data_IF_778312127578
#
_entry.id   IF_778312127578
#
_cell.length_a   1.000
_cell.length_b   1.000
_cell.length_c   1.000
_cell.angle_alpha   90.00
_cell.angle_beta   90.00
_cell.angle_gamma   90.00
#
_symmetry.space_group_name_H-M   'P 1'
#
loop_
_entity.id
_entity.type
_entity.pdbx_description
1 polymer ?
#
# COMPACT_ATOMS: atom_id res chain seq x y z
N UNK A 1 8.81 21.93 -2.07
CA UNK A 1 8.89 20.80 -3.23
C UNK A 1 8.23 21.98 -4.35
N UNK A 2 9.26 20.91 -5.43
CA UNK A 2 8.65 22.22 -7.19
C UNK A 2 7.44 21.47 -7.77
N UNK A 3 6.68 21.73 -8.30
CA UNK A 3 5.16 21.24 -8.74
C UNK A 3 5.71 20.11 -9.98
N UNK A 4 6.83 20.16 -10.64
CA UNK A 4 6.99 19.18 -11.63
C UNK A 4 7.78 17.47 -10.58
N UNK A 5 7.88 18.28 -9.63
CA UNK A 5 7.87 16.94 -8.59
C UNK A 5 6.61 15.99 -7.98
N UNK A 6 5.99 17.01 -7.78
CA UNK A 6 4.47 16.71 -7.56
C UNK A 6 4.12 15.75 -8.26
N UNK A 7 3.76 16.23 -9.44
CA UNK A 7 3.56 15.58 -10.83
C UNK A 7 4.49 14.41 -10.75
N UNK A 8 5.45 14.17 -10.72
CA UNK A 8 5.61 12.76 -10.50
C UNK A 8 5.52 12.14 -9.86
N UNK A 9 5.36 12.34 -8.94
CA UNK A 9 4.76 11.38 -7.31
C UNK A 9 3.54 11.52 -7.99
N UNK A 10 2.26 12.06 -7.93
CA UNK A 10 1.62 11.62 -8.59
C UNK A 10 0.84 10.42 -9.28
N UNK A 11 1.84 10.55 -10.82
CA UNK A 11 1.97 9.73 -11.93
C UNK A 11 2.05 8.53 -11.53
N UNK A 12 3.48 8.40 -10.45
CA UNK A 12 3.86 7.31 -10.07
C UNK A 12 2.87 6.31 -9.37
N UNK A 13 2.04 7.06 -8.51
CA UNK A 13 1.23 6.63 -7.46
C UNK A 13 -0.12 6.13 -8.20
N UNK A 14 -0.70 6.43 -9.12
CA UNK A 14 -1.69 6.33 -10.29
C UNK A 14 -1.06 5.05 -11.08
N UNK A 15 0.34 5.28 -11.63
CA UNK A 15 0.57 4.17 -12.37
C UNK A 15 1.08 2.59 -11.43
N UNK A 16 1.13 2.83 -10.37
CA UNK A 16 1.48 2.05 -8.92
C UNK A 16 -0.03 1.06 -8.85
N UNK A 17 -1.06 1.75 -8.70
CA UNK A 17 -2.71 1.47 -8.69
C UNK A 17 -2.86 0.77 -9.73
N UNK A 18 -2.59 1.29 -10.92
CA UNK A 18 -2.85 1.17 -12.49
C UNK A 18 -2.47 -0.58 -12.37
N UNK A 19 -1.39 -0.66 -11.96
CA UNK A 19 -0.44 -1.95 -12.19
C UNK A 19 -0.94 -3.20 -11.19
N UNK A 20 -1.72 -2.38 -9.95
CA UNK A 20 -1.99 -3.81 -8.86
C UNK A 20 -3.67 -4.01 -9.40
N UNK A 21 -4.50 -2.91 -9.94
CA UNK A 21 -5.63 -3.10 -10.61
C UNK A 21 -5.46 -4.39 -11.92
N UNK A 22 -4.32 -3.84 -12.54
CA UNK A 22 -4.46 -5.67 -13.56
C UNK A 22 -4.23 -6.52 -12.80
N UNK A 23 -3.24 -6.97 -11.79
CA UNK A 23 -3.15 -8.43 -10.57
C UNK A 23 -4.96 -8.73 -10.07
N UNK A 24 -5.31 -7.78 -9.74
CA UNK A 24 -6.40 -7.85 -9.33
C UNK A 24 -7.54 -8.23 -10.22
N UNK A 25 -7.66 -7.51 -11.49
CA UNK A 25 -8.62 -8.41 -12.40
C UNK A 25 -8.35 -9.59 -13.00
N UNK A 26 -6.90 -9.50 -13.07
CA UNK A 26 -6.89 -11.09 -12.98
C UNK A 26 -7.31 -12.32 -12.29
N UNK A 27 -7.39 -11.88 -10.69
CA UNK A 27 -7.67 -12.69 -10.10
C UNK A 27 -9.41 -12.52 -10.02
N UNK A 28 -10.21 -11.51 -10.52
CA UNK A 28 -11.32 -11.07 -10.60
C UNK A 28 -12.17 -12.36 -11.83
N UNK A 29 -11.24 -12.07 -13.26
CA UNK A 29 -11.13 -12.97 -14.07
C UNK A 29 -10.97 -14.89 -13.98
N UNK A 30 -10.12 -14.80 -12.91
CA UNK A 30 -10.13 -16.32 -12.83
C UNK A 30 -11.00 -16.56 -11.30
N UNK A 31 -12.13 -15.89 -10.97
CA UNK A 31 -13.36 -15.87 -10.37
C UNK A 31 -12.84 -16.46 -8.75
N UNK A 32 -11.08 -15.82 -8.26
CA UNK A 32 -10.96 -15.56 -7.23
C UNK A 32 -11.70 -14.28 -6.44
N UNK A 33 -11.95 -13.26 -7.07
CA UNK A 33 -12.10 -12.36 -6.44
C UNK A 33 -13.76 -12.10 -7.54
N UNK A 34 -14.91 -11.64 -6.34
CA UNK A 34 -16.38 -11.66 -6.89
C UNK A 34 -16.49 -10.35 -7.45
N UNK A 35 -15.76 -8.89 -6.89
CA UNK A 35 -15.72 -7.67 -7.59
C UNK A 35 -14.30 -6.96 -7.18
N UNK A 36 -14.56 -5.33 -7.68
CA UNK A 36 -13.49 -4.72 -7.60
C UNK A 36 -13.69 -3.83 -7.99
N UNK A 37 -13.54 -2.50 -6.78
CA UNK A 37 -13.67 -1.27 -6.88
C UNK A 37 -12.84 -0.39 -6.46
N UNK A 38 -12.09 0.16 -7.75
CA UNK A 38 -10.67 0.92 -8.04
C UNK A 38 -11.30 2.33 -7.73
N UNK A 39 -11.26 2.88 -6.51
CA UNK A 39 -11.68 4.61 -5.98
C UNK A 39 -11.00 5.12 -6.19
N UNK A 40 -11.09 6.26 -7.33
CA UNK A 40 -9.92 7.53 -7.24
C UNK A 40 -10.15 8.52 -7.04
N UNK A 41 -10.84 8.78 -5.39
CA UNK A 41 -11.25 9.31 -4.77
C UNK A 41 -10.31 10.07 -3.32
N UNK A 42 -9.94 11.12 -3.04
CA UNK A 42 -9.60 11.59 -1.97
C UNK A 42 -10.33 11.44 -0.79
N UNK A 43 -9.42 10.62 0.65
CA UNK A 43 -9.96 10.10 1.30
C UNK A 43 -10.61 8.95 1.65
N UNK A 44 -10.74 8.53 0.11
CA UNK A 44 -11.26 6.97 -0.02
C UNK A 44 -10.41 6.06 -0.14
N UNK A 45 -10.42 4.50 0.53
CA UNK A 45 -9.73 3.33 -0.13
C UNK A 45 -8.52 3.50 -1.26
N UNK A 46 -7.92 2.79 -1.60
CA UNK A 46 -7.55 2.93 -3.11
C UNK A 46 -8.42 1.98 -3.85
N UNK A 47 -8.73 0.45 -3.02
CA UNK A 47 -9.46 -0.03 -3.65
C UNK A 47 -10.00 -0.86 -2.56
N UNK A 48 -11.49 -1.69 -2.99
CA UNK A 48 -12.39 -2.35 -2.49
C UNK A 48 -12.93 -3.77 -3.11
N UNK A 49 -12.23 -4.86 -2.47
CA UNK A 49 -12.52 -6.43 -3.21
C UNK A 49 -13.70 -7.21 -2.03
N UNK A 50 -14.32 -7.59 -3.29
CA UNK A 50 -14.50 -8.86 -2.39
C UNK A 50 -14.05 -10.08 -3.07
N UNK A 51 -14.02 -11.06 -1.73
CA UNK A 51 -13.23 -12.29 -1.47
C UNK A 51 -13.89 -13.07 -0.57
N UNK A 52 -14.30 -14.41 -1.34
CA UNK A 52 -15.22 -15.60 -0.55
C UNK A 52 -16.22 -14.56 0.01
N UNK A 53 -16.96 -13.66 -0.75
CA UNK A 53 -18.03 -12.73 0.55
C UNK A 53 -18.06 -12.07 1.21
N UNK A 54 -16.85 -11.62 1.58
CA UNK A 54 -15.91 -10.56 2.40
C UNK A 54 -15.45 -9.25 1.85
N UNK A 55 -16.10 -8.26 2.28
CA UNK A 55 -15.44 -7.40 1.83
C UNK A 55 -13.71 -6.91 2.35
N UNK A 56 -12.83 -6.74 1.36
CA UNK A 56 -11.51 -6.28 1.67
C UNK A 56 -11.06 -4.94 1.21
N UNK A 57 -10.43 -4.27 2.16
CA UNK A 57 -9.96 -3.16 1.70
C UNK A 57 -8.48 -3.23 1.26
N UNK A 58 -7.90 -3.01 0.58
CA UNK A 58 -6.66 -2.50 0.09
C UNK A 58 -6.15 -1.31 -0.10
N UNK A 59 -4.97 -1.02 0.59
CA UNK A 59 -4.24 0.35 0.03
C UNK A 59 -3.01 -0.05 -0.52
N UNK A 60 -2.73 0.35 -2.02
CA UNK A 60 -1.54 0.56 -2.55
C UNK A 60 -0.19 2.10 -1.70
N UNK A 61 0.77 1.72 -2.11
CA UNK A 61 1.74 2.56 -1.59
C UNK A 61 2.95 2.59 -2.61
N UNK A 62 3.80 3.73 -2.96
CA UNK A 62 5.08 2.91 -3.33
C UNK A 62 5.85 3.25 -2.26
N UNK A 63 6.88 1.87 -2.32
CA UNK A 63 8.27 2.23 -1.29
C UNK A 63 9.13 3.66 -1.68
N UNK A 64 9.57 4.31 -0.68
CA UNK A 64 10.54 5.38 -0.68
C UNK A 64 11.56 5.20 -1.79
N UNK A 65 11.89 6.30 -2.97
CA UNK A 65 12.84 5.89 -3.32
C UNK A 65 14.60 6.34 -2.10
N UNK A 66 15.64 5.68 -2.68
CA UNK A 66 16.57 5.35 -1.85
C UNK A 66 17.54 6.53 -2.34
N UNK A 67 18.55 7.24 -0.87
CA UNK A 67 19.46 8.12 -1.58
C UNK A 67 20.02 7.91 -2.69
N UNK A 68 20.30 8.77 -3.66
CA UNK A 68 21.44 8.33 -4.72
C UNK A 68 22.60 7.95 -4.75
N UNK A 69 23.36 8.41 -3.32
CA UNK A 69 24.81 7.69 -2.66
C UNK A 69 24.73 6.22 -2.15
N UNK A 70 23.17 5.59 -1.64
CA UNK A 70 23.38 4.78 -0.40
C UNK A 70 22.01 3.73 -1.60
N UNK A 71 21.89 3.19 -2.32
CA UNK A 71 20.77 3.08 -3.27
C UNK A 71 20.58 1.31 -2.89
N UNK A 72 21.99 0.66 -2.66
CA UNK A 72 21.98 -0.99 -2.56
C UNK A 72 22.10 -1.43 -1.03
N UNK A 73 22.37 -0.24 -0.15
CA UNK A 73 22.35 -0.26 1.34
C UNK A 73 21.29 0.22 2.13
N UNK A 74 20.56 0.55 1.70
CA UNK A 74 19.32 1.24 2.36
C UNK A 74 18.08 0.29 2.89
N UNK A 75 17.64 -0.11 3.78
CA UNK A 75 16.35 -0.51 3.84
C UNK A 75 15.27 0.02 2.89
N UNK A 76 14.37 -0.83 2.85
CA UNK A 76 13.65 -0.38 1.61
C UNK A 76 12.10 -0.33 2.82
N UNK A 77 11.36 1.17 2.46
CA UNK A 77 10.39 1.53 3.61
C UNK A 77 9.31 2.25 2.81
N UNK A 78 8.22 2.23 3.24
CA UNK A 78 6.90 2.91 2.94
C UNK A 78 6.66 3.82 3.64
N UNK A 79 5.97 4.89 3.59
CA UNK A 79 5.47 5.82 4.18
C UNK A 79 3.88 5.84 3.93
N UNK A 80 3.45 5.26 5.60
CA UNK A 80 2.08 5.29 5.44
C UNK A 80 1.28 6.36 6.71
N UNK A 81 1.14 7.87 5.77
CA UNK A 81 0.82 8.89 6.12
C UNK A 81 -0.17 9.53 5.00
N UNK A 82 -1.48 9.60 5.36
CA UNK A 82 -2.38 10.37 4.60
C UNK A 82 -2.04 11.79 4.13
N UNK A 83 -2.48 12.45 2.57
CA UNK A 83 -2.04 13.23 1.70
C UNK A 83 -2.49 14.19 2.40
N UNK A 84 -3.43 14.42 3.43
CA UNK A 84 -4.26 15.40 4.29
C UNK A 84 -4.44 15.21 5.30
N UNK A 85 -4.88 16.35 6.54
CA UNK A 85 -5.46 16.10 7.53
C UNK A 85 -7.09 15.97 7.72
N UNK A 86 -7.95 15.84 8.55
CA UNK A 86 -9.53 15.89 8.50
C UNK A 86 -9.85 17.27 8.33
N UNK A 87 -11.03 17.38 7.90
CA UNK A 87 -11.53 18.62 7.56
C UNK A 87 -11.11 20.05 8.66
N UNK A 88 -11.30 19.14 9.90
CA UNK A 88 -11.80 19.82 11.31
C UNK A 88 -10.44 20.20 11.74
N UNK A 89 -9.39 19.97 11.08
CA UNK A 89 -7.73 20.38 11.20
C UNK A 89 -7.15 19.88 12.24
N UNK A 90 -7.82 18.58 12.66
CA UNK A 90 -6.97 17.78 13.60
C UNK A 90 -6.07 17.12 12.33
N UNK A 91 -5.07 16.70 13.05
CA UNK A 91 -3.68 15.74 12.40
C UNK A 91 -4.02 14.50 12.48
N UNK A 92 -5.13 13.98 11.19
CA UNK A 92 -5.62 13.03 11.13
C UNK A 92 -4.53 12.02 9.87
N UNK A 93 -3.56 13.10 9.66
CA UNK A 93 -2.36 11.63 8.47
C UNK A 93 -2.14 10.54 9.08
N UNK A 94 -2.03 9.89 9.76
CA UNK A 94 -1.67 8.76 10.21
C UNK A 94 -2.88 7.45 10.62
N UNK A 95 -2.48 6.89 9.46
CA UNK A 95 -3.36 5.62 9.40
C UNK A 95 -3.53 4.86 11.02
N UNK A 96 -5.35 4.85 11.18
CA UNK A 96 -5.32 3.43 12.27
C UNK A 96 -5.18 2.43 11.39
N UNK A 97 -4.78 1.49 12.94
CA UNK A 97 -4.52 0.36 12.33
C UNK A 97 -5.75 -0.59 11.87
N UNK A 98 -6.93 -0.22 12.07
CA UNK A 98 -8.13 -0.51 11.37
C UNK A 98 -8.79 -0.27 10.22
N UNK A 99 -8.17 0.74 9.26
CA UNK A 99 -8.71 0.95 8.06
C UNK A 99 -8.46 0.45 6.83
N UNK A 100 -7.47 -0.65 6.63
CA UNK A 100 -7.57 -1.51 5.54
C UNK A 100 -7.16 -3.00 5.99
N UNK A 101 -7.49 -3.92 5.13
CA UNK A 101 -6.93 -5.22 5.31
C UNK A 101 -5.57 -5.33 4.91
N UNK A 102 -4.95 -4.95 4.08
CA UNK A 102 -4.33 -5.32 3.01
C UNK A 102 -3.21 -4.50 2.56
N UNK A 103 -1.83 -3.71 2.85
CA UNK A 103 -0.97 -3.07 1.93
C UNK A 103 -0.33 -3.82 1.15
N UNK A 104 -0.60 -2.88 -0.26
CA UNK A 104 0.17 -3.62 -1.20
C UNK A 104 1.28 -2.56 -1.66
N UNK A 105 2.66 -3.11 -1.24
CA UNK A 105 3.95 -2.32 -1.48
C UNK A 105 4.39 -2.28 -2.89
N UNK A 106 4.37 -0.90 -3.82
CA UNK A 106 5.04 -1.22 -5.02
C UNK A 106 6.51 -0.80 -4.89
N UNK A 107 7.46 -1.74 -5.36
CA UNK A 107 8.65 -2.07 -5.10
C UNK A 107 9.36 -1.16 -6.39
N UNK A 108 8.81 -0.48 -7.07
CA UNK A 108 9.46 0.30 -8.45
C UNK A 108 10.73 1.04 -7.74
N UNK A 109 9.94 2.16 -6.99
CA UNK A 109 11.51 2.67 -6.86
C UNK A 109 12.64 2.45 -6.32
N UNK A 110 12.86 1.37 -5.98
CA UNK A 110 14.00 0.42 -5.48
C UNK A 110 14.51 0.05 -6.62
N UNK A 111 13.44 -1.00 -6.96
CA UNK A 111 14.05 -1.77 -7.99
C UNK A 111 13.69 -1.88 -9.49
N UNK A 112 13.09 -0.71 -10.28
CA UNK A 112 12.82 -0.39 -11.14
C UNK A 112 11.73 -1.31 -12.06
N UNK A 113 11.39 -1.50 -11.32
CA UNK A 113 10.36 -2.91 -11.98
C UNK A 113 8.95 -2.73 -10.92
N UNK A 114 7.70 -2.72 -11.93
CA UNK A 114 6.32 -3.27 -11.38
C UNK A 114 6.21 -4.29 -10.29
N UNK A 115 6.50 -4.36 -9.34
CA UNK A 115 6.34 -5.85 -8.34
C UNK A 115 5.56 -5.24 -7.12
N UNK A 116 5.16 -6.34 -6.16
CA UNK A 116 4.49 -5.69 -4.86
C UNK A 116 5.27 -6.98 -3.99
N UNK A 117 5.01 -6.60 -2.77
CA UNK A 117 4.98 -7.28 -1.57
C UNK A 117 3.64 -6.93 -1.14
N UNK A 118 2.45 -7.77 -0.72
CA UNK A 118 1.96 -7.46 0.26
C UNK A 118 1.89 -8.07 1.79
N UNK A 119 1.29 -7.11 2.74
CA UNK A 119 0.86 -7.59 3.85
C UNK A 119 -0.56 -7.66 4.47
N UNK A 120 -0.98 -8.24 5.04
CA UNK A 120 -2.09 -8.14 5.92
C UNK A 120 -1.81 -6.94 6.86
N UNK A 121 -2.90 -5.84 6.79
CA UNK A 121 -2.50 -4.81 8.09
C UNK A 121 -2.47 -5.30 9.64
N UNK A 122 -2.85 -6.01 10.19
CA UNK A 122 -2.63 -6.63 11.05
C UNK A 122 -0.69 -7.08 11.59
N UNK A 123 -0.56 -7.13 10.53
CA UNK A 123 1.00 -7.27 11.00
C UNK A 123 2.13 -6.89 11.16
N UNK A 124 1.31 -5.26 10.24
CA UNK A 124 2.02 -3.60 10.34
C UNK A 124 2.65 -3.06 11.62
N UNK A 125 3.61 -2.63 12.07
CA UNK A 125 3.74 -2.12 13.55
C UNK A 125 2.90 -1.13 13.69
N UNK A 126 2.70 -1.24 14.95
CA UNK A 126 1.76 -0.16 15.45
C UNK A 126 2.93 0.98 16.22
N UNK A 127 2.18 2.25 16.28
CA UNK A 127 2.97 3.22 16.99
C UNK A 127 3.31 2.65 18.57
N UNK A 128 4.13 3.10 19.54
CA UNK A 128 4.84 2.72 20.36
C UNK A 128 3.40 3.68 21.85
N UNK A 129 2.94 3.18 22.68
CA UNK A 129 1.65 3.17 23.32
C UNK A 129 0.42 3.36 22.91
N UNK A 130 0.16 3.65 21.37
CA UNK A 130 -0.61 3.60 20.75
C UNK A 130 -1.36 2.78 19.79
N UNK A 131 -1.79 1.52 20.21
CA UNK A 131 -1.57 0.31 19.17
C UNK A 131 -2.72 0.57 18.59
N UNK A 132 -3.67 1.63 18.64
CA UNK A 132 -4.91 2.12 17.43
C UNK A 132 -4.28 2.78 16.37
N UNK A 133 -3.01 2.74 16.52
CA UNK A 133 -2.14 3.51 15.02
C UNK A 133 -1.05 2.95 14.85
N UNK A 134 -0.84 3.12 12.98
CA UNK A 134 0.15 2.30 12.40
C UNK A 134 1.37 3.13 12.94
N UNK A 135 2.53 2.99 12.54
CA UNK A 135 3.83 3.52 12.35
C UNK A 135 3.79 4.23 11.29
N UNK A 136 4.20 4.78 11.05
CA UNK A 136 4.38 5.81 9.29
C UNK A 136 5.33 4.92 8.81
N UNK A 137 6.35 5.03 9.12
CA UNK A 137 7.66 4.10 8.11
C UNK A 137 7.51 2.75 8.86
N UNK A 138 7.27 1.79 7.84
CA UNK A 138 7.14 0.46 7.33
C UNK A 138 8.46 -0.06 7.21
N UNK A 139 8.68 -1.19 7.11
CA UNK A 139 10.00 -1.80 6.98
C UNK A 139 9.34 -2.80 5.92
N UNK A 140 9.96 -2.53 4.96
CA UNK A 140 9.64 -4.05 3.32
C UNK A 140 10.82 -4.56 3.35
N UNK A 141 10.59 -5.78 3.22
CA UNK A 141 11.76 -6.65 2.68
C UNK A 141 12.39 -7.08 1.43
N UNK A 142 13.45 -7.59 0.75
CA UNK A 142 13.60 -7.12 -0.60
C UNK A 142 12.52 -8.16 -1.40
N UNK A 143 12.77 -9.47 -0.38
CA UNK A 143 12.07 -10.21 -0.92
C UNK A 143 10.53 -11.06 0.02
N UNK A 144 9.74 -12.10 0.08
CA UNK A 144 9.17 -12.43 0.52
C UNK A 144 9.33 -13.20 2.09
N UNK A 145 8.98 -12.33 3.25
CA UNK A 145 9.68 -12.81 4.29
C UNK A 145 8.98 -12.44 5.52
N UNK A 146 8.52 -13.69 6.34
CA UNK A 146 7.83 -13.18 7.65
C UNK A 146 5.97 -12.92 7.21
N UNK A 147 5.34 -11.99 7.42
CA UNK A 147 4.10 -11.89 7.18
C UNK A 147 4.06 -11.26 5.67
N UNK A 148 4.93 -10.93 4.86
CA UNK A 148 5.14 -10.33 3.62
C UNK A 148 4.89 -11.42 2.53
N UNK A 149 4.21 -11.08 1.74
CA UNK A 149 3.54 -12.08 0.42
C UNK A 149 4.01 -11.96 -0.75
N UNK A 150 4.34 -12.30 -1.86
CA UNK A 150 4.30 -12.20 -3.32
C UNK A 150 3.26 -11.98 -3.97
N UNK A 151 2.17 -12.20 -3.40
CA UNK A 151 0.70 -12.14 -4.71
C UNK A 151 0.10 -11.62 -3.70
N UNK A 152 -1.30 -10.69 -4.05
CA UNK A 152 -2.78 -10.64 -3.41
C UNK A 152 -3.17 -11.74 -2.99
N UNK A 153 -3.00 -12.72 -3.87
CA UNK A 153 -3.74 -13.67 -3.44
C UNK A 153 -3.23 -14.64 -2.08
N UNK A 154 -2.24 -14.33 -1.60
CA UNK A 154 -1.33 -15.38 -0.56
C UNK A 154 -1.55 -14.37 0.44
N UNK A 155 -1.97 -13.07 -0.05
CA UNK A 155 -2.22 -11.81 1.60
C UNK A 155 -3.91 -11.50 2.11
N UNK A 156 -4.43 -12.28 1.03
CA UNK A 156 -5.89 -11.91 0.99
C UNK A 156 -5.85 -13.82 2.02
N UNK A 157 -5.55 -14.72 1.65
CA UNK A 157 -5.35 -15.92 2.52
C UNK A 157 -4.98 -15.86 3.74
N UNK A 158 -4.31 -14.73 4.41
CA UNK A 158 -3.64 -14.34 5.40
C UNK A 158 -4.85 -13.79 6.68
N UNK A 159 -6.40 -13.17 5.97
CA UNK A 159 -6.87 -12.63 6.86
C UNK A 159 -7.78 -13.97 7.48
#
# INVERSE_FOLDING_TARGET
MSRGFRAQVDVKGKLAELMLYRELENLRKAEVLQAIDWLDEDGKPDFIVRWKGRTVIIECKNVRSADANRKSEEPIRVELQKTRNSKDGSNTRAYRADQFDILSACLFNRTGTWSFLHIAARHLRTRQGEPGFLKIMQEVPHAPEGAWRASTLAALADL
#
